data_IF_807067705441
#
_entry.id   IF_807067705441
#
_cell.length_a   1.000
_cell.length_b   1.000
_cell.length_c   1.000
_cell.angle_alpha   90.00
_cell.angle_beta   90.00
_cell.angle_gamma   90.00
#
_symmetry.space_group_name_H-M   'P 1'
#
loop_
_entity.id
_entity.type
_entity.pdbx_description
1 polymer ?
#
# COMPACT_ATOMS: atom_id res chain seq x y z
N UNK A 1 -0.67 -14.67 12.17
CA UNK A 1 -1.08 -14.90 11.55
C UNK A 1 -0.72 -16.47 11.22
N UNK A 2 0.45 -16.90 10.45
CA UNK A 2 0.51 -18.24 10.11
C UNK A 2 1.69 -18.39 11.10
N UNK A 3 1.60 -19.35 11.61
CA UNK A 3 2.41 -20.09 12.91
C UNK A 3 4.14 -20.18 12.36
N UNK A 4 3.90 -20.63 10.91
CA UNK A 4 4.95 -21.54 10.46
C UNK A 4 6.00 -20.15 10.29
N UNK A 5 5.57 -19.29 10.08
CA UNK A 5 6.25 -17.56 9.48
C UNK A 5 6.43 -17.18 10.52
N UNK A 6 6.04 -16.95 11.85
CA UNK A 6 5.92 -16.44 12.91
C UNK A 6 7.70 -16.32 13.25
N UNK A 7 8.06 -15.75 13.66
CA UNK A 7 9.68 -15.09 14.60
C UNK A 7 9.38 -16.09 15.73
N UNK A 8 10.60 -16.24 16.16
CA UNK A 8 11.27 -17.77 17.40
C UNK A 8 11.05 -16.50 18.50
N UNK A 9 10.08 -16.63 19.24
CA UNK A 9 9.84 -15.89 20.46
C UNK A 9 9.00 -16.31 21.27
N UNK A 10 8.01 -15.98 22.35
CA UNK A 10 7.09 -16.28 23.07
C UNK A 10 5.84 -15.10 22.42
N UNK A 11 4.52 -15.75 22.35
CA UNK A 11 3.34 -15.15 21.63
C UNK A 11 2.31 -15.04 22.52
N UNK A 12 1.31 -14.09 22.88
CA UNK A 12 0.50 -13.86 23.57
C UNK A 12 -0.61 -13.14 23.25
N UNK A 13 -1.90 -13.83 23.92
CA UNK A 13 -3.08 -12.95 22.55
C UNK A 13 -3.98 -13.74 22.33
N UNK A 14 -4.79 -12.72 21.43
CA UNK A 14 -5.97 -13.92 20.58
C UNK A 14 -6.37 -12.83 19.40
N UNK A 15 -6.14 -13.98 18.64
CA UNK A 15 -6.42 -13.31 17.06
C UNK A 15 -7.40 -14.14 16.56
N UNK A 16 -8.52 -13.33 16.36
CA UNK A 16 -9.46 -13.59 15.87
C UNK A 16 -10.01 -13.45 14.67
N UNK A 17 -10.82 -14.63 13.66
CA UNK A 17 -11.44 -14.50 12.01
C UNK A 17 -12.64 -14.42 12.00
N UNK A 18 -13.66 -13.63 11.39
CA UNK A 18 -15.05 -13.67 11.78
C UNK A 18 -15.19 -14.10 13.35
N UNK A 19 -14.98 -13.92 13.97
CA UNK A 19 -15.34 -13.97 15.49
C UNK A 19 -14.83 -15.03 16.26
N UNK A 20 -14.33 -15.75 15.79
CA UNK A 20 -13.51 -17.61 16.15
C UNK A 20 -12.18 -17.16 16.13
N UNK A 21 -11.57 -17.98 17.51
CA UNK A 21 -10.08 -17.98 17.51
C UNK A 21 -9.78 -18.56 16.46
N UNK A 22 -8.57 -17.62 15.67
CA UNK A 22 -8.16 -18.79 14.38
C UNK A 22 -6.99 -20.02 14.42
N UNK A 23 -6.86 -20.41 16.00
CA UNK A 23 -6.13 -21.78 16.14
C UNK A 23 -7.50 -22.77 15.87
N UNK A 24 -8.61 -22.62 15.92
CA UNK A 24 -10.04 -23.49 15.48
C UNK A 24 -10.38 -23.29 13.98
N UNK A 25 -10.09 -22.88 13.55
CA UNK A 25 -9.80 -22.49 11.96
C UNK A 25 -9.03 -23.41 11.38
N UNK A 26 -9.66 -24.54 10.92
CA UNK A 26 -9.01 -25.92 9.85
C UNK A 26 -8.13 -25.32 8.88
N UNK A 27 -6.19 -25.63 9.25
CA UNK A 27 -5.64 -25.14 8.14
C UNK A 27 -5.92 -25.57 6.95
N UNK A 28 -7.08 -26.52 6.61
CA UNK A 28 -7.36 -26.00 4.94
C UNK A 28 -8.04 -24.66 4.72
N UNK A 29 -8.93 -24.17 5.36
CA UNK A 29 -9.66 -23.16 5.18
C UNK A 29 -9.02 -21.87 5.25
N UNK A 30 -7.93 -21.67 6.29
CA UNK A 30 -6.84 -20.82 6.98
C UNK A 30 -6.02 -20.53 5.55
N UNK A 31 -5.78 -21.95 5.04
CA UNK A 31 -4.83 -21.60 3.68
C UNK A 31 -5.73 -21.26 2.05
N UNK A 32 -6.64 -21.89 2.02
CA UNK A 32 -7.92 -20.79 0.99
C UNK A 32 -8.13 -19.43 1.79
N UNK A 33 -8.72 -19.36 2.50
CA UNK A 33 -9.50 -17.56 2.91
C UNK A 33 -8.48 -16.82 3.28
N UNK A 34 -7.26 -17.14 3.31
CA UNK A 34 -6.06 -16.43 3.90
C UNK A 34 -5.20 -16.07 3.37
N UNK A 35 -4.73 -15.58 2.24
CA UNK A 35 -3.51 -15.25 1.17
C UNK A 35 -2.41 -14.45 2.07
N UNK A 36 -1.05 -14.77 1.73
CA UNK A 36 -0.06 -14.04 1.93
C UNK A 36 1.03 -13.57 1.09
N UNK A 37 1.41 -12.46 1.06
CA UNK A 37 2.72 -12.23 -0.24
C UNK A 37 3.39 -11.52 0.72
N UNK A 38 4.75 -12.20 0.94
CA UNK A 38 5.76 -12.19 1.25
C UNK A 38 6.67 -10.73 0.20
N UNK A 39 7.55 -10.14 1.26
CA UNK A 39 8.43 -9.12 1.05
C UNK A 39 9.50 -9.32 -0.29
N UNK A 40 9.88 -11.04 -0.16
CA UNK A 40 10.83 -10.91 -1.46
C UNK A 40 10.08 -12.39 -2.04
N UNK A 41 9.74 -12.17 -3.54
CA UNK A 41 9.23 -13.10 -3.95
C UNK A 41 9.86 -14.31 -4.57
N UNK A 42 11.22 -14.51 -4.60
CA UNK A 42 11.82 -15.85 -4.86
C UNK A 42 11.83 -16.58 -3.55
N UNK A 43 11.34 -16.23 -2.29
CA UNK A 43 11.30 -17.10 -1.07
C UNK A 43 9.95 -17.66 -1.03
N UNK A 44 9.05 -17.32 -1.92
CA UNK A 44 7.68 -17.73 -2.30
C UNK A 44 7.28 -18.38 -3.63
N UNK A 45 8.10 -18.52 -4.64
CA UNK A 45 7.46 -19.48 -5.47
C UNK A 45 8.41 -20.79 -5.29
N UNK A 46 7.76 -21.64 -6.15
CA UNK A 46 7.52 -23.07 -5.78
C UNK A 46 8.00 -23.48 -6.79
N UNK A 47 7.28 -23.36 -8.37
CA UNK A 47 7.36 -24.06 -9.75
C UNK A 47 8.08 -23.58 -10.01
N UNK A 48 9.18 -23.69 -11.69
CA UNK A 48 9.68 -23.82 -12.51
C UNK A 48 8.66 -22.65 -13.68
N UNK A 49 7.27 -22.59 -13.78
CA UNK A 49 6.73 -22.35 -15.10
C UNK A 49 5.64 -21.66 -14.36
N UNK A 50 5.38 -20.34 -15.03
CA UNK A 50 4.23 -19.55 -14.80
C UNK A 50 2.87 -20.19 -14.61
N UNK A 51 2.36 -20.83 -15.42
CA UNK A 51 1.21 -21.74 -15.43
C UNK A 51 1.05 -22.57 -14.36
N UNK A 52 2.41 -23.21 -13.64
CA UNK A 52 2.50 -24.38 -12.77
C UNK A 52 2.49 -23.15 -11.74
N UNK A 53 2.86 -22.42 -11.66
CA UNK A 53 3.04 -21.26 -10.25
C UNK A 53 1.46 -21.06 -10.07
N UNK A 54 0.55 -20.39 -11.23
CA UNK A 54 -0.14 -20.28 -10.79
C UNK A 54 -2.04 -21.24 -10.07
N UNK A 55 -1.40 -22.66 -10.85
CA UNK A 55 -2.11 -23.81 -10.37
C UNK A 55 -1.86 -23.90 -9.04
N UNK A 56 -0.26 -24.51 -8.68
CA UNK A 56 0.08 -25.09 -7.34
C UNK A 56 -0.63 -24.99 -6.50
N UNK A 57 -1.20 -23.88 -5.67
CA UNK A 57 -2.15 -23.59 -4.44
C UNK A 57 -3.39 -24.13 -5.17
N UNK A 58 -4.02 -24.06 -6.05
CA UNK A 58 -5.38 -25.04 -6.56
C UNK A 58 -5.36 -26.37 -6.17
N UNK A 59 -4.34 -26.80 -6.82
CA UNK A 59 -3.74 -28.27 -6.29
C UNK A 59 -3.33 -28.70 -5.39
N UNK A 60 -2.61 -28.42 -4.21
CA UNK A 60 -2.48 -28.47 -3.16
C UNK A 60 -3.97 -28.52 -2.24
N UNK A 61 -4.99 -27.73 -2.68
CA UNK A 61 -6.23 -28.04 -2.16
C UNK A 61 -7.03 -28.75 -2.72
N UNK A 62 -6.15 -29.50 -3.48
CA UNK A 62 -7.15 -30.31 -4.40
C UNK A 62 -8.14 -30.28 -4.95
N UNK A 63 -8.18 -29.16 -5.62
CA UNK A 63 -9.30 -28.67 -6.71
C UNK A 63 -9.28 -29.56 -7.57
N UNK A 64 -10.42 -30.08 -8.46
CA UNK A 64 -10.40 -30.74 -10.28
C UNK A 64 -10.20 -29.92 -10.73
N UNK A 65 -9.18 -30.72 -12.07
CA UNK A 65 -8.63 -29.62 -13.39
C UNK A 65 -9.53 -28.96 -14.14
N UNK A 66 -10.78 -29.23 -14.14
CA UNK A 66 -11.73 -27.78 -14.70
C UNK A 66 -11.95 -26.77 -14.08
N UNK A 67 -12.00 -27.04 -13.20
CA UNK A 67 -11.62 -25.61 -12.05
C UNK A 67 -10.89 -24.65 -12.00
N UNK A 68 -9.30 -25.88 -11.76
CA UNK A 68 -8.13 -25.41 -12.11
C UNK A 68 -7.71 -24.43 -13.12
N UNK A 69 -7.96 -25.24 -14.37
CA UNK A 69 -7.73 -24.36 -15.21
C UNK A 69 -8.43 -23.05 -15.45
N UNK A 70 -10.01 -23.33 -15.75
CA UNK A 70 -10.85 -21.61 -15.10
C UNK A 70 -10.42 -20.82 -14.60
N UNK A 71 -10.16 -21.27 -13.23
CA UNK A 71 -9.39 -20.01 -12.15
C UNK A 71 -7.92 -19.56 -12.76
N UNK A 72 -7.11 -20.18 -13.14
CA UNK A 72 -5.49 -19.95 -13.89
C UNK A 72 -5.98 -18.97 -15.20
N UNK A 73 -6.66 -19.20 -15.43
CA UNK A 73 -7.05 -18.65 -17.04
C UNK A 73 -7.82 -17.77 -16.77
N UNK A 74 -8.91 -17.41 -15.82
CA UNK A 74 -9.47 -16.01 -15.07
C UNK A 74 -8.16 -15.10 -14.67
N UNK A 75 -7.33 -15.83 -14.08
CA UNK A 75 -6.15 -15.03 -12.89
C UNK A 75 -5.18 -14.42 -14.06
N UNK A 76 -4.95 -15.14 -15.17
CA UNK A 76 -3.82 -14.46 -15.88
C UNK A 76 -4.60 -13.72 -17.07
N UNK A 77 -6.02 -13.76 -17.41
CA UNK A 77 -6.55 -12.72 -18.04
C UNK A 77 -6.30 -11.15 -16.99
N UNK A 78 -6.95 -11.30 -15.95
CA UNK A 78 -7.39 -10.10 -15.03
C UNK A 78 -5.70 -9.88 -14.47
N UNK A 79 -4.76 -10.57 -14.38
CA UNK A 79 -3.60 -9.94 -14.55
C UNK A 79 -2.43 -9.78 -14.95
N UNK A 80 -2.94 -9.78 -16.66
CA UNK A 80 -2.28 -9.70 -17.84
C UNK A 80 -0.97 -10.75 -18.27
N UNK A 81 -1.01 -11.79 -17.61
CA UNK A 81 0.04 -12.78 -17.69
C UNK A 81 0.06 -13.03 -19.11
N UNK A 82 -0.27 -13.50 -20.39
CA UNK A 82 -0.37 -13.66 -20.85
C UNK A 82 0.12 -14.23 -21.98
N UNK A 83 1.19 -13.15 -22.34
CA UNK A 83 2.77 -13.08 -22.52
C UNK A 83 3.60 -13.53 -22.53
N UNK A 84 3.88 -14.16 -21.10
CA UNK A 84 4.70 -14.64 -20.69
C UNK A 84 4.18 -16.13 -19.58
N UNK A 85 3.12 -16.51 -20.04
CA UNK A 85 1.99 -17.95 -19.21
C UNK A 85 3.00 -18.69 -19.45
N UNK A 86 3.91 -19.43 -20.59
CA UNK A 86 4.45 -20.47 -20.46
C UNK A 86 6.29 -20.39 -20.83
N UNK A 87 6.13 -18.87 -20.00
CA UNK A 87 7.57 -19.05 -19.65
C UNK A 87 8.21 -19.47 -18.30
N UNK A 88 9.62 -19.78 -18.51
CA UNK A 88 9.76 -19.78 -16.94
C UNK A 88 10.14 -19.01 -16.47
N UNK A 89 9.92 -19.09 -14.63
CA UNK A 89 10.05 -18.33 -13.71
C UNK A 89 11.45 -17.11 -13.76
N UNK A 90 12.15 -18.08 -14.01
CA UNK A 90 13.78 -17.53 -14.42
C UNK A 90 13.81 -16.62 -15.14
N UNK A 91 13.11 -16.23 -15.88
CA UNK A 91 12.86 -15.32 -17.02
C UNK A 91 12.24 -14.11 -17.03
N UNK A 92 11.44 -14.04 -15.41
CA UNK A 92 10.53 -12.87 -15.36
C UNK A 92 11.73 -11.82 -14.33
N UNK A 93 11.19 -10.66 -14.35
CA UNK A 93 11.72 -9.85 -13.89
C UNK A 93 10.92 -9.88 -12.40
N UNK A 94 11.76 -9.22 -11.59
CA UNK A 94 11.50 -9.11 -9.89
C UNK A 94 10.11 -8.05 -9.90
N UNK A 95 9.34 -7.94 -10.41
CA UNK A 95 8.20 -7.22 -10.56
C UNK A 95 6.79 -8.09 -10.97
N UNK A 96 7.62 -8.64 -12.31
CA UNK A 96 7.01 -9.74 -12.77
C UNK A 96 6.88 -10.73 -11.72
N UNK A 97 7.82 -11.69 -11.32
CA UNK A 97 7.57 -12.16 -9.49
C UNK A 97 6.39 -11.76 -8.57
N UNK A 98 6.82 -10.72 -8.24
CA UNK A 98 6.16 -10.43 -7.27
C UNK A 98 4.33 -10.29 -7.86
N UNK A 99 4.15 -9.95 -8.95
CA UNK A 99 2.53 -9.84 -10.05
C UNK A 99 2.00 -11.45 -9.50
N UNK A 100 3.12 -12.44 -10.39
CA UNK A 100 2.92 -13.86 -10.24
C UNK A 100 2.36 -14.55 -9.06
N UNK A 101 3.22 -14.09 -8.02
CA UNK A 101 2.63 -14.54 -6.73
C UNK A 101 1.30 -13.88 -5.76
N UNK A 102 1.28 -12.57 -6.46
CA UNK A 102 -0.24 -12.30 -6.20
C UNK A 102 -1.61 -13.30 -7.07
N UNK A 103 -1.38 -13.32 -8.24
CA UNK A 103 -1.88 -13.63 -9.35
C UNK A 103 -2.10 -15.29 -8.56
N UNK A 104 -1.11 -16.36 -8.70
CA UNK A 104 -1.25 -17.51 -7.93
C UNK A 104 -2.54 -17.21 -6.57
N UNK A 105 -2.06 -16.40 -5.75
CA UNK A 105 -2.54 -16.61 -3.99
C UNK A 105 -4.07 -16.28 -4.55
N UNK A 106 -4.71 -14.97 -5.55
CA UNK A 106 -5.29 -14.68 -5.64
C UNK A 106 -6.18 -15.80 -6.47
N UNK A 107 -5.92 -16.93 -7.01
CA UNK A 107 -6.30 -18.29 -8.08
C UNK A 107 -7.05 -18.33 -6.84
N UNK A 108 -6.86 -19.05 -5.81
CA UNK A 108 -7.38 -19.51 -4.81
C UNK A 108 -8.70 -18.80 -3.90
N UNK A 109 -9.17 -16.99 -4.84
CA UNK A 109 -10.04 -16.59 -3.67
C UNK A 109 -10.21 -16.27 -2.90
N UNK A 110 -8.82 -15.71 -2.18
CA UNK A 110 -9.06 -15.34 -0.39
C UNK A 110 -9.89 -14.34 0.11
N UNK A 111 -10.22 -14.58 0.63
CA UNK A 111 -10.97 -13.29 1.44
C UNK A 111 -10.63 -12.01 2.23
N UNK A 112 -9.24 -12.61 2.83
CA UNK A 112 -8.07 -11.50 3.30
C UNK A 112 -6.81 -11.85 2.54
N UNK A 113 -6.41 -10.63 2.29
CA UNK A 113 -5.26 -10.61 1.62
C UNK A 113 -3.57 -9.66 2.87
N UNK A 114 -2.69 -10.47 3.08
CA UNK A 114 -1.59 -9.76 4.07
C UNK A 114 -0.52 -9.64 2.40
N UNK A 115 -0.31 -8.42 2.60
CA UNK A 115 0.77 -8.15 2.06
C UNK A 115 2.01 -8.11 3.00
N UNK A 116 3.36 -7.94 3.07
CA UNK A 116 3.79 -7.59 3.53
C UNK A 116 5.50 -6.97 3.19
N UNK A 117 5.33 -5.90 3.11
CA UNK A 117 6.25 -4.53 2.26
C UNK A 117 6.53 -5.44 0.77
N UNK A 118 5.78 -5.73 -0.26
CA UNK A 118 5.47 -6.21 -0.81
C UNK A 118 6.25 -5.38 -1.96
N UNK A 119 6.49 -4.18 -2.16
CA UNK A 119 7.19 -3.39 -2.98
C UNK A 119 8.46 -3.25 -2.70
N UNK A 120 9.36 -3.55 -1.69
CA UNK A 120 10.54 -3.30 -1.08
C UNK A 120 11.66 -3.63 -1.94
N UNK A 121 11.46 -4.16 -2.95
CA UNK A 121 11.99 -4.91 -3.98
C UNK A 121 11.98 -4.68 -5.21
N UNK A 122 11.22 -3.52 -5.65
CA UNK A 122 10.62 -2.84 -6.98
C UNK A 122 11.47 -1.98 -7.37
N UNK A 123 11.53 -1.74 -8.50
CA UNK A 123 11.90 -0.21 -9.01
C UNK A 123 10.52 0.11 -8.48
N UNK A 124 10.49 2.04 -8.70
CA UNK A 124 9.38 2.89 -8.53
C UNK A 124 8.31 2.59 -9.74
N UNK A 125 8.74 2.37 -10.94
CA UNK A 125 7.08 2.40 -11.48
C UNK A 125 7.07 0.75 -11.24
N UNK A 126 7.62 -0.30 -11.08
CA UNK A 126 7.01 -1.50 -10.64
C UNK A 126 6.30 -1.72 -9.57
N UNK A 127 6.94 -0.82 -8.75
CA UNK A 127 5.92 -0.91 -7.45
C UNK A 127 4.72 0.04 -6.80
N UNK A 128 5.22 1.37 -7.96
CA UNK A 128 3.48 2.01 -8.31
C UNK A 128 1.92 0.78 -9.20
N UNK A 129 2.84 0.06 -10.26
CA UNK A 129 1.78 -0.66 -11.00
C UNK A 129 0.86 -1.46 -9.99
N UNK A 130 2.02 -1.68 -8.94
CA UNK A 130 1.84 -3.41 -8.22
C UNK A 130 0.75 -3.06 -6.95
N UNK A 131 0.87 -1.84 -6.64
CA UNK A 131 0.21 -1.46 -5.59
C UNK A 131 -1.35 -0.83 -5.87
N UNK A 132 -1.26 0.00 -7.47
CA UNK A 132 -2.47 -0.20 -7.98
C UNK A 132 -3.55 -1.39 -8.57
N UNK A 133 -2.56 -2.29 -8.94
CA UNK A 133 -3.47 -3.90 -9.23
C UNK A 133 -4.19 -4.29 -7.81
N UNK A 134 -3.17 -4.07 -6.83
CA UNK A 134 -3.36 -3.90 -5.22
C UNK A 134 -4.71 -3.50 -4.94
N UNK A 135 -5.10 -2.11 -4.98
CA UNK A 135 -6.11 -1.62 -4.93
C UNK A 135 -7.20 -1.91 -6.03
N UNK A 136 -7.01 -2.17 -6.94
CA UNK A 136 -8.02 -2.74 -7.80
C UNK A 136 -8.53 -4.11 -7.53
N UNK A 137 -7.96 -5.18 -6.98
CA UNK A 137 -8.59 -6.16 -5.78
C UNK A 137 -9.35 -5.74 -5.23
N UNK A 138 -9.00 -4.78 -4.45
CA UNK A 138 -10.00 -4.89 -2.98
C UNK A 138 -11.06 -3.55 -4.04
N UNK A 139 -11.15 -3.34 -4.76
CA UNK A 139 -12.15 -2.65 -5.80
C UNK A 139 -13.04 -3.29 -6.05
N UNK A 140 -12.68 -4.03 -6.80
CA UNK A 140 -13.20 -5.05 -8.19
C UNK A 140 -13.72 -6.08 -7.70
N UNK A 141 -12.88 -6.73 -6.33
CA UNK A 141 -12.93 -8.38 -6.42
C UNK A 141 -13.92 -8.13 -4.77
N UNK A 142 -13.48 -7.30 -3.85
CA UNK A 142 -14.01 -6.90 -2.51
C UNK A 142 -12.98 -7.61 -1.47
N UNK A 143 -12.08 -7.79 -2.01
CA UNK A 143 -10.90 -8.86 -0.66
C UNK A 143 -10.88 -8.02 0.42
N UNK A 144 -10.63 -8.26 1.28
CA UNK A 144 -10.19 -7.35 2.75
C UNK A 144 -8.51 -7.33 2.23
N UNK A 145 -7.81 -6.38 2.07
CA UNK A 145 -6.47 -6.42 2.46
C UNK A 145 -5.74 -5.65 3.65
N UNK A 146 -4.97 -5.96 4.17
CA UNK A 146 -4.05 -5.66 4.83
C UNK A 146 -2.69 -5.45 4.96
N UNK A 147 -1.83 -4.63 4.50
CA UNK A 147 -0.80 -4.00 3.95
C UNK A 147 0.05 -3.18 4.67
N UNK A 148 1.60 -4.01 4.71
CA UNK A 148 2.51 -2.96 5.41
C UNK A 148 2.91 -2.58 4.27
N UNK A 149 3.80 -1.30 4.28
CA UNK A 149 4.58 -0.22 3.19
C UNK A 149 4.94 0.66 3.74
N UNK A 150 6.13 0.98 2.75
CA UNK A 150 7.50 2.08 3.27
C UNK A 150 6.59 3.82 2.77
N UNK A 151 5.90 3.25 1.23
CA UNK A 151 5.54 4.32 0.10
C UNK A 151 4.00 4.69 0.69
N UNK A 152 4.06 5.21 1.61
CA UNK A 152 2.78 5.83 2.32
C UNK A 152 2.01 6.47 1.40
N UNK A 153 2.59 7.50 0.30
CA UNK A 153 1.62 7.89 -0.36
C UNK A 153 1.49 7.85 -1.53
N UNK A 154 1.59 6.54 -2.19
CA UNK A 154 1.14 5.83 -2.91
C UNK A 154 -0.14 4.37 -2.41
N UNK A 155 -0.03 4.73 -0.81
CA UNK A 155 -1.28 3.69 -0.06
C UNK A 155 -2.30 4.73 0.70
N UNK A 156 -1.85 6.06 1.33
CA UNK A 156 -2.52 6.47 2.29
C UNK A 156 -3.73 6.94 1.88
N UNK A 157 -3.62 7.47 0.22
CA UNK A 157 -4.76 8.24 -0.53
C UNK A 157 -6.31 7.21 -0.79
N UNK A 158 -6.09 5.81 -0.50
CA UNK A 158 -7.19 4.76 -0.83
C UNK A 158 -7.35 3.91 0.55
N UNK A 159 -6.15 3.75 1.56
CA UNK A 159 -7.07 3.04 2.88
C UNK A 159 -7.63 3.32 3.57
N UNK A 160 -8.81 2.69 4.11
CA UNK A 160 -10.03 3.23 4.88
C UNK A 160 -9.28 3.30 6.16
N UNK A 161 -8.37 2.60 6.56
CA UNK A 161 -7.84 2.77 8.07
C UNK A 161 -6.16 1.89 8.06
N UNK A 162 -5.81 3.24 8.89
CA UNK A 162 -3.82 3.49 9.29
C UNK A 162 -4.08 3.14 10.32
N UNK A 163 -3.13 1.75 10.57
CA UNK A 163 -2.19 1.42 11.97
C UNK A 163 -0.94 1.92 11.94
N UNK A 164 -1.01 2.86 12.89
CA UNK A 164 0.97 3.18 13.15
C UNK A 164 1.08 2.47 14.25
N UNK A 165 2.19 2.01 14.01
CA UNK A 165 3.07 1.11 14.79
C UNK A 165 4.70 2.03 15.14
N UNK A 166 5.15 2.16 16.38
CA UNK A 166 6.44 2.44 16.88
C UNK A 166 6.91 1.55 17.85
N UNK A 167 8.05 1.61 17.77
CA UNK A 167 9.27 0.33 18.61
C UNK A 167 8.17 -1.00 18.92
N UNK A 168 7.96 -1.72 18.08
CA UNK A 168 6.87 -2.98 18.78
C UNK A 168 5.33 -2.78 19.05
N UNK A 169 5.14 -1.37 19.44
CA UNK A 169 3.85 -1.15 19.77
C UNK A 169 2.96 -0.12 19.00
N UNK A 170 1.39 -0.30 19.54
CA UNK A 170 0.61 0.58 18.19
C UNK A 170 0.26 1.95 18.84
N UNK A 171 0.62 2.85 18.36
CA UNK A 171 1.00 4.28 18.50
C UNK A 171 -0.65 4.93 18.16
N UNK A 172 -1.20 4.60 17.70
CA UNK A 172 -2.53 4.83 16.93
C UNK A 172 -3.15 4.64 15.81
N UNK A 173 -4.13 4.51 15.82
CA UNK A 173 -5.44 3.85 14.30
C UNK A 173 -6.15 5.16 14.26
N UNK A 174 -6.80 4.77 13.22
CA UNK A 174 -7.99 5.57 12.40
C UNK A 174 -7.81 5.81 10.96
N UNK A 175 -8.81 7.16 10.28
CA UNK A 175 -8.85 7.27 9.34
C UNK A 175 -7.46 8.41 8.84
N UNK A 176 -7.09 7.78 7.51
CA UNK A 176 -5.75 8.40 7.06
C UNK A 176 -5.73 9.80 7.17
N UNK A 177 -6.62 10.93 7.11
CA UNK A 177 -7.14 12.14 7.60
C UNK A 177 -6.62 12.37 9.05
N UNK A 178 -7.31 11.52 10.26
CA UNK A 178 -7.00 11.72 11.44
C UNK A 178 -5.49 11.23 11.68
N UNK A 179 -5.09 10.60 11.12
CA UNK A 179 -3.92 9.97 11.18
C UNK A 179 -2.77 11.17 10.99
N UNK A 180 -2.60 11.68 9.99
CA UNK A 180 -1.92 12.77 9.45
C UNK A 180 -2.39 14.20 10.51
N UNK A 181 -3.53 14.38 11.08
CA UNK A 181 -3.03 15.65 11.90
C UNK A 181 -2.74 14.93 13.30
N UNK A 182 -2.62 13.60 13.62
CA UNK A 182 -2.37 13.54 14.71
C UNK A 182 -0.22 13.61 14.70
N UNK A 183 -0.09 12.61 14.01
CA UNK A 183 1.21 12.45 13.86
C UNK A 183 1.92 13.63 13.52
N UNK A 184 1.43 15.10 12.93
CA UNK A 184 1.80 15.92 12.91
C UNK A 184 2.09 17.28 14.72
N UNK A 185 0.60 16.58 15.20
CA UNK A 185 0.31 17.12 16.31
C UNK A 185 1.52 16.26 17.32
N UNK A 186 1.94 15.58 17.12
CA UNK A 186 3.18 14.73 17.92
C UNK A 186 4.57 14.92 17.60
N UNK A 187 4.60 15.76 16.33
CA UNK A 187 6.07 15.39 15.79
C UNK A 187 6.53 14.51 15.61
N UNK A 188 5.73 13.66 14.96
CA UNK A 188 6.28 12.06 14.88
C UNK A 188 6.74 11.99 13.20
N UNK A 189 8.68 12.05 13.36
CA UNK A 189 9.20 11.30 12.53
C UNK A 189 8.38 11.00 11.40
N UNK A 190 7.33 9.87 11.55
CA UNK A 190 6.49 9.54 9.80
C UNK A 190 5.79 10.46 8.95
N UNK A 191 5.69 11.11 9.89
CA UNK A 191 5.08 12.59 8.92
C UNK A 191 5.15 13.09 7.92
N UNK A 192 6.96 12.81 7.90
CA UNK A 192 7.72 12.99 6.59
C UNK A 192 7.55 12.42 5.43
N UNK A 193 7.11 10.99 5.89
CA UNK A 193 6.50 10.34 4.33
C UNK A 193 5.09 10.37 3.93
N UNK A 194 4.38 11.07 4.76
CA UNK A 194 2.82 11.11 4.37
C UNK A 194 2.73 11.96 3.08
N UNK A 195 1.62 11.46 2.34
CA UNK A 195 1.22 12.45 1.23
C UNK A 195 1.47 13.61 1.23
N UNK A 196 2.45 14.27 0.00
CA UNK A 196 2.89 15.97 0.19
C UNK A 196 1.76 17.05 0.47
N UNK A 197 0.67 16.70 -0.05
CA UNK A 197 -0.87 17.54 0.29
C UNK A 197 -0.82 17.48 1.81
N UNK A 198 -0.96 16.68 2.40
CA UNK A 198 -0.95 16.28 3.66
C UNK A 198 0.44 17.50 4.54
N UNK A 199 1.09 17.46 4.03
CA UNK A 199 2.51 17.70 4.98
C UNK A 199 2.45 19.30 4.37
N UNK A 200 2.11 19.68 3.55
CA UNK A 200 1.68 21.44 3.26
C UNK A 200 0.51 21.71 3.76
N UNK A 201 -0.88 21.23 3.90
CA UNK A 201 -1.62 21.10 4.97
C UNK A 201 -1.58 21.57 6.50
N UNK A 202 -0.50 20.57 6.44
CA UNK A 202 0.26 20.70 8.05
C UNK A 202 0.73 22.05 8.76
N UNK A 203 1.10 22.68 7.35
CA UNK A 203 1.83 24.34 7.78
C UNK A 203 1.08 25.55 7.62
N UNK A 204 0.06 25.26 7.48
CA UNK A 204 -0.96 26.21 7.34
C UNK A 204 -1.94 25.89 8.36
N UNK A 205 -2.96 26.86 8.77
CA UNK A 205 -3.33 27.00 10.08
C UNK A 205 -4.74 27.22 9.27
N UNK A 206 -5.64 26.49 9.59
CA UNK A 206 -7.32 26.53 8.90
C UNK A 206 -8.25 25.42 9.29
N UNK A 207 -9.21 25.21 8.87
CA UNK A 207 -10.57 24.50 9.69
C UNK A 207 -10.89 23.53 8.15
N UNK A 208 -10.26 23.57 7.31
CA UNK A 208 -10.76 22.61 6.11
C UNK A 208 -10.26 21.28 6.28
N UNK A 209 -10.78 20.37 5.82
CA UNK A 209 -10.50 18.78 5.49
C UNK A 209 -9.06 18.85 4.83
N UNK A 210 -8.22 17.86 5.71
CA UNK A 210 -6.51 17.43 5.21
C UNK A 210 -6.96 16.73 3.77
N UNK A 211 -6.57 16.82 2.89
CA UNK A 211 -6.41 16.67 1.63
C UNK A 211 -5.17 15.58 1.75
N UNK A 212 -5.89 14.38 1.18
CA UNK A 212 -4.89 12.93 0.95
C UNK A 212 -4.28 13.56 -0.70
N UNK A 213 -5.20 13.30 -1.65
CA UNK A 213 -4.29 13.57 -2.77
C UNK A 213 -4.55 14.80 -3.63
N UNK A 214 -3.36 14.70 -4.73
CA UNK A 214 -2.89 16.25 -5.20
C UNK A 214 -4.18 17.06 -5.59
N UNK A 215 -5.21 16.77 -6.44
CA UNK A 215 -6.09 16.94 -6.40
C UNK A 215 -6.99 17.77 -5.33
N UNK A 216 -6.90 17.26 -4.38
CA UNK A 216 -7.41 17.36 -3.11
C UNK A 216 -6.69 18.93 -2.70
N UNK A 217 -5.78 18.58 -2.75
CA UNK A 217 -4.74 19.49 -2.37
C UNK A 217 -5.03 20.59 -3.14
N UNK A 218 -4.63 21.02 -4.49
CA UNK A 218 -5.15 21.96 -4.88
C UNK A 218 -6.42 22.83 -4.72
N UNK A 219 -7.82 21.94 -4.63
CA UNK A 219 -8.95 22.56 -3.99
C UNK A 219 -8.43 23.28 -2.73
N UNK A 220 -7.90 22.43 -1.88
CA UNK A 220 -8.17 22.71 -0.46
C UNK A 220 -7.18 24.30 -0.75
N UNK A 221 -5.78 24.67 -1.38
CA UNK A 221 -5.47 25.68 -1.75
C UNK A 221 -6.26 26.98 -2.34
N UNK A 222 -6.71 26.79 -3.15
CA UNK A 222 -8.18 27.56 -3.94
C UNK A 222 -8.79 27.90 -3.03
N UNK A 223 -9.48 27.15 -2.01
CA UNK A 223 -10.55 27.73 -0.96
C UNK A 223 -9.66 28.44 0.50
N UNK A 224 -8.18 27.91 0.91
CA UNK A 224 -7.35 28.87 1.30
C UNK A 224 -7.25 30.47 1.06
N UNK A 225 -6.56 30.40 0.00
CA UNK A 225 -6.36 31.29 -0.61
C UNK A 225 -7.75 32.35 -0.96
N UNK A 226 -8.61 31.61 -1.50
CA UNK A 226 -10.33 32.88 -1.34
C UNK A 226 -10.90 32.94 0.39
N UNK A 227 -10.48 32.02 1.37
CA UNK A 227 -10.83 32.55 2.41
C UNK A 227 -9.79 33.98 3.37
N UNK A 228 -8.85 33.40 2.51
CA UNK A 228 -7.09 34.76 3.06
C UNK A 228 -7.59 35.97 1.94
N UNK A 229 -7.50 35.91 0.73
CA UNK A 229 -7.99 37.56 0.16
C UNK A 229 -8.59 38.44 0.41
N UNK A 230 -9.28 38.12 1.83
CA UNK A 230 -10.19 39.40 2.39
C UNK A 230 -9.59 39.74 3.32
N UNK A 231 -8.25 39.07 3.73
CA UNK A 231 -7.50 40.14 4.94
C UNK A 231 -5.92 39.83 4.07
N UNK A 232 -5.82 39.88 2.69
CA UNK A 232 -4.42 39.87 2.58
C UNK A 232 -4.55 41.50 1.51
N UNK A 233 -4.35 42.21 1.90
CA UNK A 233 -3.74 43.47 1.36
C UNK A 233 -2.00 43.15 1.32
N UNK A 234 -1.98 43.11 -0.05
CA UNK A 234 -0.66 42.40 -0.84
C UNK A 234 0.65 43.15 0.30
N UNK A 235 1.55 42.53 0.63
CA UNK A 235 3.02 42.46 1.15
C UNK A 235 3.57 41.93 -0.24
N UNK A 236 3.00 42.31 -1.63
CA UNK A 236 3.88 42.03 -2.52
C UNK A 236 5.42 42.78 -2.93
N UNK A 237 5.39 43.80 -1.93
CA UNK A 237 6.70 44.70 -1.94
C UNK A 237 7.58 44.30 -1.01
N UNK A 238 7.61 43.45 -0.10
CA UNK A 238 8.64 42.92 0.82
C UNK A 238 9.67 41.60 0.56
N UNK A 239 9.25 41.15 -0.52
CA UNK A 239 9.92 39.63 -0.91
C UNK A 239 10.59 40.56 -2.07
N UNK A 240 10.31 41.36 -2.86
CA UNK A 240 11.09 41.20 -3.78
C UNK A 240 12.02 42.74 -3.97
N UNK A 241 11.76 43.59 -2.66
CA UNK A 241 12.95 44.85 -2.46
C UNK A 241 14.08 44.22 -1.31
N UNK A 242 13.76 42.90 -0.71
CA UNK A 242 15.01 42.65 0.33
C UNK A 242 15.47 41.39 -0.66
N UNK A 243 15.56 40.84 -2.01
CA UNK A 243 16.35 40.52 -2.74
C UNK A 243 17.01 41.61 -3.72
N UNK A 244 16.38 42.49 -4.29
CA UNK A 244 17.39 43.69 -4.89
C UNK A 244 18.05 44.07 -4.22
N UNK A 245 17.98 44.39 -3.42
CA UNK A 245 18.90 45.02 -2.36
C UNK A 245 20.51 44.06 -1.60
N UNK A 246 19.68 42.96 -1.46
CA UNK A 246 20.87 41.96 -1.64
C UNK A 246 22.04 41.69 -2.84
N UNK A 247 20.96 41.50 -4.06
CA UNK A 247 21.96 41.50 -4.89
C UNK A 247 22.66 42.87 -5.63
N UNK A 248 22.20 44.22 -5.40
CA UNK A 248 22.90 45.38 -5.46
C UNK A 248 24.35 45.22 -4.55
N UNK A 249 23.95 45.34 -3.52
CA UNK A 249 25.13 45.14 -2.31
C UNK A 249 26.08 44.18 -2.90
N UNK A 250 25.78 43.05 -3.57
CA UNK A 250 27.00 41.92 -4.23
C UNK A 250 27.44 42.86 -5.53
N UNK A 251 27.17 43.47 -6.21
CA UNK A 251 27.77 44.29 -6.88
C UNK A 251 28.79 45.30 -7.08
N UNK A 252 28.61 45.72 -5.80
CA UNK A 252 29.37 47.10 -5.51
C UNK A 252 30.64 46.77 -4.27
N UNK A 253 30.89 45.42 -4.57
CA UNK A 253 32.01 44.88 -3.76
C UNK A 253 32.92 43.65 -4.98
#
# INVERSE_FOLDING_TARGET
LKSDLAPFGSSSGKICYYGRDLKEVGHRQQSQEIGYVLQNPENQIVTDKVWHELAFGLESLGYDTPTIRLRVAEMASYFGIHQWFYKNVSELSGGQKQLLNLAAIMAMHPKLLILDEPTSQLDPIAASDFLETVRKINRDIGTTIILTEHRLQDVIPWADRVYVMDKGSLLTQGAPREIGELLKREHHGMFLSMPVPMQIYAEVENNLPCPLTVKEGRNWITQVMAATSDTVSVCEESYFCKNKQKLQKKLNT
#
